data_IF_852662140164
#
_entry.id   IF_852662140164
#
_cell.length_a   1.000
_cell.length_b   1.000
_cell.length_c   1.000
_cell.angle_alpha   90.00
_cell.angle_beta   90.00
_cell.angle_gamma   90.00
#
_symmetry.space_group_name_H-M   'P 1'
#
loop_
_entity.id
_entity.type
_entity.pdbx_description
1 polymer ?
#
# COMPACT_ATOMS: atom_id res chain seq x y z
N UNK A 1 15.18 24.81 -9.72
CA UNK A 1 15.47 24.25 -8.57
C UNK A 1 14.53 24.58 -6.98
N UNK A 2 13.95 23.40 -6.42
CA UNK A 2 13.43 23.93 -5.04
C UNK A 2 14.50 23.76 -3.76
N UNK A 3 14.68 24.91 -3.60
CA UNK A 3 15.65 24.83 -2.11
C UNK A 3 15.46 25.09 -0.40
N UNK A 4 14.18 23.97 -0.55
CA UNK A 4 13.62 23.84 0.92
C UNK A 4 13.96 23.10 1.89
N UNK A 5 14.67 23.75 2.67
CA UNK A 5 15.17 23.33 4.01
C UNK A 5 13.71 22.61 4.67
N UNK A 6 14.27 21.63 5.80
CA UNK A 6 13.46 20.94 6.35
C UNK A 6 12.00 21.75 7.12
N UNK A 7 12.32 23.14 7.98
CA UNK A 7 10.91 23.07 7.72
C UNK A 7 10.20 24.03 7.31
N UNK A 8 10.97 24.41 5.86
CA UNK A 8 9.86 24.18 4.50
C UNK A 8 9.29 23.39 4.42
N UNK A 9 9.88 22.09 3.99
CA UNK A 9 9.39 20.93 3.26
C UNK A 9 8.21 20.31 4.44
N UNK A 10 8.53 20.24 6.08
CA UNK A 10 7.39 20.08 7.03
C UNK A 10 6.24 21.09 6.63
N UNK A 11 6.17 22.60 6.67
CA UNK A 11 4.85 23.21 6.08
C UNK A 11 4.44 22.97 5.00
N UNK A 12 5.38 22.77 4.11
CA UNK A 12 4.56 21.90 2.75
C UNK A 12 3.94 20.85 2.62
N UNK A 13 4.32 19.64 3.55
CA UNK A 13 3.94 18.11 3.72
C UNK A 13 2.51 18.48 4.67
N UNK A 14 2.44 19.66 5.78
CA UNK A 14 1.30 19.81 6.80
C UNK A 14 -0.05 20.18 5.41
N UNK A 15 0.53 21.37 4.32
CA UNK A 15 -0.83 21.87 3.58
C UNK A 15 -0.86 20.49 2.40
N UNK A 16 -0.44 19.73 2.71
CA UNK A 16 -0.93 18.50 1.84
C UNK A 16 -1.77 17.53 2.55
N UNK A 17 -0.98 17.31 4.40
CA UNK A 17 -1.59 16.01 4.86
C UNK A 17 -3.36 17.33 5.14
N UNK A 18 -3.34 18.50 5.20
CA UNK A 18 -4.50 19.04 5.11
C UNK A 18 -5.68 18.76 3.85
N UNK A 19 -4.57 18.50 2.92
CA UNK A 19 -5.90 18.17 1.66
C UNK A 19 -5.93 19.90 0.81
N UNK A 20 -5.01 20.89 1.10
CA UNK A 20 -5.05 22.02 0.78
C UNK A 20 -3.97 21.90 -0.73
N UNK A 21 -3.44 21.38 -0.94
CA UNK A 21 -2.61 21.00 -1.90
C UNK A 21 -2.39 19.54 -2.30
N UNK A 22 -2.55 19.40 -3.91
CA UNK A 22 -1.77 18.33 -4.23
C UNK A 22 -0.21 18.11 -4.38
N UNK A 23 0.27 17.25 -3.74
CA UNK A 23 2.09 17.14 -4.32
C UNK A 23 1.85 16.23 -5.73
N UNK A 24 3.34 17.08 -6.26
CA UNK A 24 3.55 16.42 -7.67
C UNK A 24 4.27 15.42 -7.25
N UNK A 25 3.64 14.50 -6.85
CA UNK A 25 4.19 13.04 -6.65
C UNK A 25 5.22 12.84 -7.98
N UNK A 26 6.09 12.48 -8.25
CA UNK A 26 6.92 12.45 -9.51
C UNK A 26 6.69 10.43 -9.43
N UNK A 27 5.58 10.68 -10.62
CA UNK A 27 5.25 9.55 -11.02
C UNK A 27 7.25 8.99 -11.77
N UNK A 28 7.30 8.12 -10.95
CA UNK A 28 8.94 8.01 -11.17
C UNK A 28 8.99 7.26 -12.85
N UNK A 29 8.02 6.37 -13.08
CA UNK A 29 6.97 6.07 -14.30
C UNK A 29 7.39 6.46 -15.19
N UNK A 30 6.93 7.98 -15.38
CA UNK A 30 6.94 9.30 -16.57
C UNK A 30 8.76 10.13 -16.57
N UNK A 31 9.24 9.28 -17.47
CA UNK A 31 10.71 10.14 -17.79
C UNK A 31 11.92 10.05 -16.75
N UNK A 32 12.52 8.77 -17.09
CA UNK A 32 14.08 9.05 -16.91
C UNK A 32 14.36 9.12 -15.35
N UNK A 33 13.95 8.99 -14.48
CA UNK A 33 13.43 9.36 -13.12
C UNK A 33 14.93 8.37 -12.39
N UNK A 34 16.59 9.69 -12.31
CA UNK A 34 17.04 9.02 -11.08
C UNK A 34 17.44 8.97 -10.07
N UNK A 35 17.49 8.69 -9.38
CA UNK A 35 17.51 8.89 -7.60
C UNK A 35 19.05 9.83 -7.44
N UNK A 36 18.42 10.71 -6.91
CA UNK A 36 20.45 11.88 -6.85
C UNK A 36 20.29 11.63 -5.37
N UNK A 37 21.77 11.69 -4.96
CA UNK A 37 22.66 11.71 -3.53
C UNK A 37 22.22 13.14 -2.77
N UNK A 38 21.54 13.01 -2.08
CA UNK A 38 21.26 14.07 -1.15
C UNK A 38 19.54 14.70 -1.40
N UNK A 39 18.87 14.28 -1.73
CA UNK A 39 17.33 14.74 -2.09
C UNK A 39 16.67 13.54 -1.50
N UNK A 40 15.68 14.22 -0.57
CA UNK A 40 14.38 13.33 -0.52
C UNK A 40 13.77 12.81 -1.56
N UNK A 41 12.92 11.61 -2.23
CA UNK A 41 11.79 11.37 -2.96
C UNK A 41 10.47 10.67 -2.12
N UNK A 42 9.74 11.43 -2.83
CA UNK A 42 8.42 11.04 -2.36
C UNK A 42 7.64 10.01 -3.56
N UNK A 43 7.28 9.28 -3.70
CA UNK A 43 6.63 7.68 -4.25
C UNK A 43 5.85 7.07 -3.77
N UNK A 44 5.15 6.59 -4.70
CA UNK A 44 3.97 5.04 -4.38
C UNK A 44 5.07 3.91 -4.21
N UNK A 45 4.51 3.24 -3.99
CA UNK A 45 4.86 1.91 -4.21
C UNK A 45 5.48 1.51 -5.57
N UNK A 46 4.36 1.81 -6.52
CA UNK A 46 4.38 1.67 -7.94
C UNK A 46 5.27 2.36 -8.31
N UNK A 47 5.59 3.53 -8.14
CA UNK A 47 6.55 4.50 -9.04
C UNK A 47 7.66 4.20 -8.12
N UNK A 48 8.14 3.56 -7.40
CA UNK A 48 9.26 3.12 -7.02
C UNK A 48 10.11 2.19 -7.23
N UNK A 49 9.08 1.47 -8.29
CA UNK A 49 9.43 0.09 -9.24
C UNK A 49 10.75 0.38 -10.32
N UNK A 50 11.62 -0.43 -10.00
CA UNK A 50 13.40 0.01 -10.73
C UNK A 50 14.15 0.45 -9.91
N UNK A 51 13.63 1.40 -9.46
CA UNK A 51 14.94 2.45 -8.56
C UNK A 51 15.10 1.75 -7.33
N UNK A 52 16.43 2.54 -6.41
CA UNK A 52 16.86 2.15 -5.19
C UNK A 52 17.78 2.97 -4.67
N UNK A 53 17.55 3.20 -3.34
CA UNK A 53 17.99 4.16 -2.33
C UNK A 53 18.95 3.44 -0.90
N UNK A 54 19.70 4.39 -0.46
CA UNK A 54 20.53 3.88 0.33
C UNK A 54 19.27 3.54 1.90
N UNK A 55 18.32 4.75 1.77
CA UNK A 55 17.26 4.58 2.88
C UNK A 55 16.04 4.29 2.34
N UNK A 56 14.83 3.75 2.68
CA UNK A 56 13.75 3.31 2.49
C UNK A 56 12.62 3.82 3.61
N UNK A 57 11.88 4.60 3.42
CA UNK A 57 10.64 4.68 4.44
C UNK A 57 9.09 4.52 4.19
N UNK A 58 8.82 3.10 4.34
CA UNK A 58 7.55 2.61 4.14
C UNK A 58 6.59 3.26 5.30
N UNK A 59 5.95 4.25 4.95
CA UNK A 59 5.09 4.85 6.46
C UNK A 59 3.41 4.33 5.99
N UNK A 60 2.30 4.44 6.83
CA UNK A 60 1.29 3.74 6.92
C UNK A 60 1.15 2.23 6.50
N UNK A 61 1.78 1.73 6.65
CA UNK A 61 1.32 -0.13 6.57
C UNK A 61 0.44 -0.35 8.04
N UNK A 62 -0.90 -0.73 7.66
CA UNK A 62 -1.35 -0.99 8.48
C UNK A 62 -2.81 -1.79 8.41
N UNK A 63 -3.32 -2.59 9.05
CA UNK A 63 -4.08 -3.73 8.90
C UNK A 63 -5.32 -3.29 7.82
N UNK A 64 -5.69 -1.40 7.57
CA UNK A 64 -6.42 -1.36 5.99
C UNK A 64 -5.86 -1.36 5.10
N UNK A 65 -4.39 -0.93 4.87
CA UNK A 65 -3.93 -1.61 3.85
C UNK A 65 -3.33 -2.24 2.94
N UNK A 66 -2.67 -3.42 4.09
CA UNK A 66 -2.98 -4.68 4.26
C UNK A 66 -3.12 -5.28 4.99
N UNK A 67 -4.98 -6.26 4.44
CA UNK A 67 -5.90 -6.89 5.43
C UNK A 67 -5.44 -8.13 5.96
N UNK A 68 -5.40 -8.57 7.42
CA UNK A 68 -5.36 -9.51 8.04
C UNK A 68 -6.13 -10.82 7.54
N UNK A 69 -7.72 -10.45 7.00
CA UNK A 69 -8.39 -11.48 7.13
C UNK A 69 -9.05 -11.60 5.60
N UNK A 70 -9.79 -12.20 5.21
CA UNK A 70 -11.08 -11.82 3.96
C UNK A 70 -12.12 -11.54 4.81
N UNK A 71 -12.54 -11.53 6.10
CA UNK A 71 -13.86 -10.64 6.29
C UNK A 71 -13.09 -9.18 7.20
N UNK A 72 -11.74 -8.99 6.56
CA UNK A 72 -11.31 -7.52 7.06
C UNK A 72 -11.92 -6.69 6.09
N UNK A 73 -12.27 -5.20 6.64
CA UNK A 73 -12.92 -3.69 5.70
C UNK A 73 -11.43 -3.64 4.24
N UNK A 74 -11.89 -4.14 2.98
CA UNK A 74 -11.32 -3.66 1.93
C UNK A 74 -11.13 -2.38 1.46
N UNK A 75 -10.63 -1.56 1.36
CA UNK A 75 -10.30 0.01 1.19
C UNK A 75 -10.93 0.03 -0.44
N UNK A 76 -12.19 0.22 -0.56
CA UNK A 76 -12.88 0.51 -1.68
C UNK A 76 -14.17 -0.84 -2.32
N UNK A 77 -14.33 -1.54 -0.92
CA UNK A 77 -15.14 -2.29 -1.33
C UNK A 77 -16.23 -1.86 -0.47
N UNK A 78 -17.93 -1.88 -0.65
CA UNK A 78 -18.74 -1.80 0.19
C UNK A 78 -19.34 -2.40 0.52
N UNK A 79 -19.39 -2.82 1.92
CA UNK A 79 -20.09 -4.31 2.53
C UNK A 79 -21.38 -4.44 2.98
N UNK A 80 -22.46 -3.30 2.47
CA UNK A 80 -23.58 -3.44 2.16
C UNK A 80 -24.20 -3.85 0.63
N UNK A 81 -23.37 -3.99 -0.64
CA UNK A 81 -23.44 -4.33 -1.59
C UNK A 81 -23.49 -6.37 -1.44
N UNK A 82 -23.20 -6.80 -0.38
CA UNK A 82 -22.88 -7.88 0.08
C UNK A 82 -21.48 -9.10 -0.58
N UNK A 83 -20.93 -7.86 -1.17
CA UNK A 83 -19.34 -8.53 -1.84
C UNK A 83 -19.13 -7.17 -2.49
N UNK A 84 -17.82 -7.75 -3.43
CA UNK A 84 -17.38 -6.84 -4.23
C UNK A 84 -18.39 -6.85 -5.72
N UNK A 85 -18.57 -5.95 -5.96
CA UNK A 85 -19.62 -6.04 -7.37
C UNK A 85 -19.04 -6.45 -8.76
N UNK A 86 -17.77 -5.81 -8.75
CA UNK A 86 -16.96 -5.77 -9.84
C UNK A 86 -15.84 -7.20 -9.59
N UNK A 87 -15.72 -7.71 -8.73
CA UNK A 87 -15.54 -9.22 -8.63
C UNK A 87 -16.27 -10.25 -9.44
N UNK A 88 -17.95 -10.32 -8.75
CA UNK A 88 -18.68 -10.54 -8.48
C UNK A 88 -18.87 -10.74 -10.35
N UNK A 89 -18.98 -9.71 -11.24
CA UNK A 89 -19.50 -9.47 -12.33
C UNK A 89 -17.96 -10.16 -13.22
N UNK A 90 -16.84 -10.08 -12.77
CA UNK A 90 -15.57 -10.72 -13.48
C UNK A 90 -15.40 -12.16 -13.40
N UNK A 91 -16.11 -12.77 -12.15
CA UNK A 91 -16.43 -14.48 -12.03
C UNK A 91 -17.52 -14.91 -12.67
N UNK A 92 -18.41 -14.20 -13.06
CA UNK A 92 -19.45 -14.32 -13.87
C UNK A 92 -18.68 -14.25 -15.47
N UNK A 93 -18.24 -13.60 -15.99
CA UNK A 93 -17.63 -13.24 -17.36
C UNK A 93 -16.89 -14.75 -17.50
N UNK A 94 -16.01 -14.58 -16.43
CA UNK A 94 -14.51 -15.94 -16.31
C UNK A 94 -15.69 -17.09 -16.37
N UNK A 95 -16.65 -17.27 -15.90
CA UNK A 95 -17.36 -18.66 -16.23
C UNK A 95 -17.83 -18.76 -17.42
N UNK A 96 -18.10 -17.93 -18.19
CA UNK A 96 -18.73 -18.01 -19.35
C UNK A 96 -17.74 -18.05 -20.26
N UNK A 97 -16.77 -17.14 -20.09
CA UNK A 97 -15.12 -17.72 -20.97
C UNK A 97 -14.59 -18.77 -20.73
N UNK A 98 -14.29 -19.63 -19.71
CA UNK A 98 -13.33 -20.26 -19.43
C UNK A 98 -13.72 -21.72 -19.10
N UNK A 99 -15.00 -21.99 -18.42
CA UNK A 99 -16.06 -22.86 -18.01
C UNK A 99 -15.30 -23.19 -16.91
N UNK A 100 -15.88 -22.76 -15.32
CA UNK A 100 -15.58 -23.13 -13.96
C UNK A 100 -14.22 -23.31 -13.94
N UNK A 101 -13.55 -22.58 -14.23
CA UNK A 101 -11.83 -22.57 -13.76
C UNK A 101 -12.03 -21.31 -12.90
N UNK A 102 -12.25 -22.19 -11.09
CA UNK A 102 -12.22 -21.19 -9.87
C UNK A 102 -10.77 -20.91 -9.77
N UNK A 103 -10.39 -19.58 -9.89
CA UNK A 103 -9.19 -18.72 -9.17
C UNK A 103 -8.88 -19.71 -8.00
N UNK A 104 -9.42 -19.65 -6.79
CA UNK A 104 -8.91 -20.37 -5.67
C UNK A 104 -10.44 -21.57 -5.48
N UNK A 105 -10.21 -23.04 -5.63
CA UNK A 105 -11.21 -23.82 -4.97
C UNK A 105 -11.95 -23.68 -3.57
N UNK A 106 -13.40 -23.64 -3.94
CA UNK A 106 -14.18 -23.11 -2.55
C UNK A 106 -14.02 -22.04 -2.00
N UNK A 107 -13.39 -21.20 -2.41
CA UNK A 107 -13.77 -19.47 -2.92
C UNK A 107 -15.07 -19.09 -3.49
N UNK A 108 -15.87 -17.74 -2.83
CA UNK A 108 -16.73 -16.92 -3.97
C UNK A 108 -15.70 -16.11 -4.59
N UNK A 109 -16.41 -15.36 -4.88
CA UNK A 109 -16.37 -14.65 -6.17
C UNK A 109 -14.91 -12.89 -5.44
N UNK A 110 -15.41 -12.95 -4.64
CA UNK A 110 -16.05 -11.84 -3.35
C UNK A 110 -14.25 -12.38 -2.66
N UNK A 111 -14.20 -13.43 -2.17
CA UNK A 111 -12.92 -14.22 -1.06
C UNK A 111 -12.01 -14.06 -2.13
N UNK A 112 -12.12 -14.46 -3.44
CA UNK A 112 -11.24 -14.84 -4.24
C UNK A 112 -10.39 -13.08 -4.83
N UNK A 113 -10.98 -12.22 -4.84
CA UNK A 113 -10.61 -11.47 -5.25
C UNK A 113 -10.33 -10.21 -3.69
N UNK A 114 -10.92 -10.19 -2.71
CA UNK A 114 -9.86 -10.36 -1.43
C UNK A 114 -8.42 -10.55 -0.97
N UNK A 115 -8.19 -11.67 -1.79
CA UNK A 115 -7.22 -12.84 -1.61
C UNK A 115 -6.00 -12.40 -3.11
N UNK A 116 -6.39 -11.83 -4.03
CA UNK A 116 -6.02 -10.87 -4.99
C UNK A 116 -5.24 -10.00 -4.23
N UNK A 117 -6.24 -9.12 -3.95
CA UNK A 117 -6.00 -7.43 -3.36
C UNK A 117 -4.81 -7.92 -2.42
N UNK A 118 -4.66 -8.59 -1.07
CA UNK A 118 -4.05 -8.54 -0.32
C UNK A 118 -2.40 -8.86 -1.11
N UNK A 119 -2.57 -10.57 -1.82
CA UNK A 119 -1.47 -10.75 -2.94
C UNK A 119 -0.90 -9.32 -3.31
N UNK A 120 -1.57 -8.87 -3.89
CA UNK A 120 -0.62 -7.37 -4.71
C UNK A 120 -0.28 -6.45 -3.85
N UNK A 121 -0.80 -6.25 -2.74
CA UNK A 121 -0.85 -5.37 -1.32
C UNK A 121 1.11 -6.07 -1.10
N UNK A 122 0.79 -7.09 -0.51
CA UNK A 122 1.98 -8.06 0.09
C UNK A 122 3.12 -7.79 -1.23
N UNK A 123 3.35 -7.97 -2.22
CA UNK A 123 3.79 -7.72 -3.87
C UNK A 123 4.38 -6.29 -3.61
N UNK A 124 3.70 -5.55 -3.48
CA UNK A 124 4.11 -3.73 -3.63
C UNK A 124 4.60 -3.78 -1.93
N UNK A 125 4.38 -4.47 -1.23
CA UNK A 125 5.15 -4.24 0.13
C UNK A 125 6.46 -4.91 0.53
N UNK A 126 6.68 -5.94 -0.73
CA UNK A 126 8.35 -6.98 -0.74
C UNK A 126 8.66 -5.99 -1.91
N UNK A 127 8.34 -5.57 -2.92
CA UNK A 127 8.77 -4.70 -3.78
C UNK A 127 9.54 -3.04 -3.11
N UNK A 128 8.29 -2.66 -2.05
CA UNK A 128 8.87 -1.22 -1.42
C UNK A 128 10.41 -1.69 -0.43
N UNK A 129 10.20 -3.03 0.31
CA UNK A 129 11.29 -3.78 1.16
C UNK A 129 12.69 -3.64 0.38
N UNK A 130 12.60 -4.28 -1.04
CA UNK A 130 13.77 -4.69 -1.89
C UNK A 130 14.15 -3.41 -2.32
N UNK A 131 13.58 -2.11 -2.51
CA UNK A 131 14.47 -0.90 -2.57
C UNK A 131 15.24 -0.09 -1.40
N UNK A 132 15.28 -0.65 -0.61
CA UNK A 132 16.44 -0.32 0.51
C UNK A 132 18.04 -0.82 -0.25
N UNK A 133 18.35 -0.24 0.07
CA UNK A 133 20.18 -0.56 0.45
C UNK A 133 20.67 -1.04 1.65
N UNK A 134 20.47 -0.20 2.72
CA UNK A 134 21.16 -0.10 3.95
C UNK A 134 20.29 -0.03 4.88
N UNK A 135 19.48 1.02 5.13
CA UNK A 135 18.26 1.20 5.86
C UNK A 135 16.60 0.76 5.22
N UNK A 136 16.00 0.24 6.36
CA UNK A 136 14.82 0.24 6.06
C UNK A 136 13.71 1.28 7.38
N UNK A 137 13.21 2.04 7.12
CA UNK A 137 11.81 1.94 8.23
C UNK A 137 10.87 1.58 8.04
N UNK A 138 10.21 1.02 8.54
CA UNK A 138 8.37 0.43 8.59
C UNK A 138 7.97 1.80 9.32
N UNK A 139 6.71 1.92 9.26
CA UNK A 139 5.85 2.87 10.08
C UNK A 139 4.28 2.07 9.91
N UNK A 140 3.57 2.99 11.10
CA UNK A 140 2.39 3.03 11.00
C UNK A 140 1.29 3.57 12.05
N UNK A 141 0.19 3.95 11.29
CA UNK A 141 -0.37 4.64 12.13
C UNK A 141 -1.70 3.97 13.20
N UNK A 142 -1.70 4.38 14.55
CA UNK A 142 -2.48 3.87 15.34
C UNK A 142 -3.73 3.80 15.38
N UNK A 143 -4.23 5.64 14.86
CA UNK A 143 -5.53 5.79 14.29
C UNK A 143 -5.55 6.46 12.78
N UNK A 144 -6.58 6.15 12.06
CA UNK A 144 -6.65 6.89 10.33
C UNK A 144 -7.41 7.60 10.71
N UNK A 145 -7.85 8.78 10.07
CA UNK A 145 -9.12 9.87 9.95
C UNK A 145 -9.61 9.74 8.56
N UNK A 146 -10.64 9.03 8.43
CA UNK A 146 -11.20 9.02 7.55
C UNK A 146 -12.61 9.90 7.42
N UNK A 147 -12.67 10.73 6.51
CA UNK A 147 -14.54 11.49 6.17
C UNK A 147 -14.83 11.98 7.68
N UNK A 148 -14.35 12.86 8.17
CA UNK A 148 -14.69 12.79 9.56
C UNK A 148 -14.62 12.18 10.54
N UNK A 149 -14.24 10.64 10.57
CA UNK A 149 -14.16 9.84 11.74
C UNK A 149 -12.69 9.14 11.91
N UNK A 150 -12.67 9.35 13.38
CA UNK A 150 -11.15 8.54 13.32
C UNK A 150 -11.42 7.29 13.82
N UNK A 151 -10.55 6.44 12.90
CA UNK A 151 -10.69 4.82 13.25
C UNK A 151 -9.64 4.53 13.83
N UNK A 152 -9.76 3.60 14.91
CA UNK A 152 -8.56 2.35 15.23
C UNK A 152 -8.14 2.24 14.08
N UNK A 153 -6.98 2.43 13.96
CA UNK A 153 -5.73 1.14 12.72
C UNK A 153 -5.87 0.21 13.36
N UNK A 154 -6.00 -1.35 13.06
CA UNK A 154 -5.51 -2.79 13.51
C UNK A 154 -3.81 -2.82 12.90
N UNK A 155 -3.17 -3.24 13.39
CA UNK A 155 -1.82 -3.77 12.99
C UNK A 155 -1.84 -4.10 11.51
N UNK A 156 -0.72 -4.46 10.88
CA UNK A 156 -0.88 -5.50 9.61
C UNK A 156 -0.42 -6.45 10.00
N UNK A 157 -1.02 -7.99 9.59
CA UNK A 157 -0.14 -8.94 10.52
C UNK A 157 0.88 -9.39 9.75
N UNK A 158 1.26 -8.96 8.69
CA UNK A 158 2.00 -9.06 8.40
C UNK A 158 3.81 -8.08 9.15
N UNK A 159 3.43 -7.03 9.42
CA UNK A 159 4.73 -6.50 10.32
C UNK A 159 4.81 -7.15 11.79
N UNK A 160 3.68 -7.96 12.39
CA UNK A 160 4.29 -9.04 13.25
C UNK A 160 4.71 -10.01 12.77
N UNK A 161 4.61 -10.60 11.94
CA UNK A 161 5.48 -11.28 11.44
C UNK A 161 6.96 -11.54 10.87
N UNK A 162 7.37 -9.74 10.30
CA UNK A 162 8.66 -9.19 10.18
C UNK A 162 9.08 -8.91 11.45
N UNK A 163 8.55 -8.71 12.46
CA UNK A 163 9.05 -8.20 13.93
C UNK A 163 10.31 -9.37 14.40
N UNK A 164 9.30 -10.68 14.39
CA UNK A 164 9.48 -11.59 14.93
C UNK A 164 10.61 -12.42 14.07
N UNK A 165 10.65 -12.25 12.62
CA UNK A 165 11.94 -12.30 11.99
C UNK A 165 13.14 -11.78 12.29
N UNK A 166 12.74 -10.64 12.32
CA UNK A 166 14.37 -9.51 12.87
C UNK A 166 14.63 -10.18 14.60
N UNK A 167 13.64 -10.22 15.08
CA UNK A 167 13.95 -10.68 16.69
C UNK A 167 14.81 -11.83 16.51
N UNK A 168 14.30 -13.24 16.05
CA UNK A 168 15.05 -14.49 15.53
C UNK A 168 16.66 -13.89 14.97
N UNK A 169 16.50 -12.82 14.23
CA UNK A 169 17.96 -13.33 13.33
C UNK A 169 18.89 -12.17 13.86
N UNK A 170 18.20 -11.22 14.75
CA UNK A 170 19.34 -9.94 15.70
C UNK A 170 19.98 -10.43 16.91
#
# INVERSE_FOLDING_TARGET
>A
QPEWRLPELVAQLADVATGRRALPLASANELGYEPQPGRVTLATQHGAKGLEWDAVFLVGIDGFWIPGSLDAPFQGVLDFLGGDPTAEAAAQLRHLMAGDAEIYPGRSATESAHIEIISERLRLLYVGITRAKRYLHLSRSRATRQYNKEREAEPATILGVLYEYVKRNS
#
